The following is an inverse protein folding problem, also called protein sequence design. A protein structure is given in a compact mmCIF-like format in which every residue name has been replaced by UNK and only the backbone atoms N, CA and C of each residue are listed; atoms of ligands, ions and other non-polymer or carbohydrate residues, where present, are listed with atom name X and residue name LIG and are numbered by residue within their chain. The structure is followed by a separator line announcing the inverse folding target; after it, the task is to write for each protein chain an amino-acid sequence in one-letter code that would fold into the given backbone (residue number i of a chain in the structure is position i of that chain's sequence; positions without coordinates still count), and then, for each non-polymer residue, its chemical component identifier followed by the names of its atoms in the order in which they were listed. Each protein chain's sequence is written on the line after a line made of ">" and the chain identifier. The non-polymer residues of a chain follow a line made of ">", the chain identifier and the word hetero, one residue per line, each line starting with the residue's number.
data_IF_488054275177
#
_entry.id   IF_488054275177
#
_cell.length_a   1.000
_cell.length_b   1.000
_cell.length_c   1.000
_cell.angle_alpha   90.00
_cell.angle_beta   90.00
_cell.angle_gamma   90.00
#
_symmetry.space_group_name_H-M   'P 1'
#
loop_
_entity.id
_entity.type
_entity.pdbx_description
1 polymer ?
#
# COMPACT_ATOMS: atom_id res chain seq x y z
N UNK A 1 -34.08 -31.26 17.29
CA UNK A 1 -32.98 -31.09 16.35
C UNK A 1 -32.95 -30.16 15.51
N UNK A 2 -32.23 -28.56 15.70
CA UNK A 2 -32.73 -27.74 14.47
C UNK A 2 -30.78 -28.11 14.03
N UNK A 3 -30.18 -27.94 12.70
CA UNK A 3 -29.43 -28.02 12.28
C UNK A 3 -28.72 -26.72 12.06
N UNK A 4 -27.85 -26.82 12.81
CA UNK A 4 -27.16 -25.20 13.11
C UNK A 4 -26.04 -25.39 11.92
N UNK A 5 -26.00 -25.03 10.47
CA UNK A 5 -25.33 -25.09 9.72
C UNK A 5 -24.08 -23.78 9.90
N UNK A 6 -23.13 -23.67 10.09
CA UNK A 6 -22.37 -22.80 9.91
C UNK A 6 -21.85 -21.96 9.05
N UNK A 7 -21.98 -20.81 8.94
CA UNK A 7 -21.73 -19.87 7.79
C UNK A 7 -20.65 -20.08 7.14
N UNK A 8 -20.36 -20.57 6.20
CA UNK A 8 -19.08 -19.82 5.14
C UNK A 8 -17.94 -19.19 5.26
N UNK A 9 -16.81 -19.37 5.50
CA UNK A 9 -15.97 -18.67 6.08
C UNK A 9 -15.90 -17.84 4.51
N UNK A 10 -16.17 -15.97 5.01
CA UNK A 10 -16.41 -15.23 3.88
C UNK A 10 -14.87 -15.53 3.09
N UNK A 11 -14.67 -15.44 1.94
CA UNK A 11 -13.47 -15.94 1.44
C UNK A 11 -13.34 -14.31 1.39
N UNK A 12 -12.07 -13.63 2.04
CA UNK A 12 -11.40 -12.54 1.90
C UNK A 12 -10.51 -12.41 0.27
N UNK A 13 -11.25 -12.02 -0.41
CA UNK A 13 -10.43 -11.92 -1.63
C UNK A 13 -9.69 -11.03 -1.44
N UNK A 14 -8.38 -11.18 -1.52
CA UNK A 14 -7.30 -9.72 -1.42
C UNK A 14 -7.06 -10.17 -2.91
N UNK A 15 -7.85 -9.23 -3.54
CA UNK A 15 -7.49 -8.63 -5.02
C UNK A 15 -5.93 -7.80 -4.89
N UNK A 16 -5.00 -8.14 -5.60
CA UNK A 16 -3.30 -7.95 -5.47
C UNK A 16 -3.22 -7.43 -6.86
N UNK A 17 -2.63 -5.97 -7.21
CA UNK A 17 -2.31 -5.58 -8.16
C UNK A 17 -0.71 -5.93 -8.48
N UNK A 18 -0.33 -7.27 -7.64
CA UNK A 18 1.03 -7.01 -7.60
C UNK A 18 1.54 -8.79 -8.57
N UNK A 19 1.98 -7.86 -9.67
CA UNK A 19 2.32 -8.84 -11.09
C UNK A 19 2.89 -10.50 -10.49
N UNK A 20 2.26 -11.71 -10.91
CA UNK A 20 3.27 -12.47 -10.88
C UNK A 20 4.60 -12.66 -10.80
N UNK A 21 5.39 -11.65 -11.66
CA UNK A 21 6.83 -11.49 -11.83
C UNK A 21 7.11 -9.88 -11.26
N UNK A 22 8.44 -9.40 -10.66
CA UNK A 22 8.80 -8.51 -10.44
C UNK A 22 9.12 -7.99 -11.67
N UNK A 23 8.32 -6.51 -11.95
CA UNK A 23 8.85 -6.07 -13.30
C UNK A 23 9.19 -4.69 -12.82
N UNK A 24 10.39 -4.56 -13.77
CA UNK A 24 11.17 -3.03 -13.18
C UNK A 24 11.85 -2.32 -11.89
N UNK A 25 12.19 -3.31 -10.95
CA UNK A 25 12.02 -3.11 -9.79
C UNK A 25 13.35 -2.21 -8.99
N UNK A 26 13.44 -1.32 -8.45
CA UNK A 26 12.09 -0.87 -7.46
C UNK A 26 11.72 0.17 -8.58
N UNK A 27 11.84 1.06 -9.70
CA UNK A 27 11.28 1.87 -10.72
C UNK A 27 9.51 1.53 -11.20
N UNK A 28 9.12 0.32 -11.61
CA UNK A 28 8.08 0.10 -12.05
C UNK A 28 7.19 -0.18 -10.65
N UNK A 29 7.55 -0.68 -9.67
CA UNK A 29 6.65 -1.21 -8.47
C UNK A 29 5.60 0.17 -7.85
N UNK A 30 6.55 1.23 -7.30
CA UNK A 30 5.53 2.24 -7.41
C UNK A 30 6.37 3.94 -8.00
N UNK A 31 5.47 4.48 -8.44
CA UNK A 31 5.74 5.98 -9.24
C UNK A 31 4.67 6.82 -8.57
N UNK A 32 5.40 8.08 -8.23
CA UNK A 32 4.33 9.39 -8.14
C UNK A 32 4.52 10.40 -8.78
N UNK A 33 3.73 11.02 -8.87
CA UNK A 33 3.59 12.54 -9.65
C UNK A 33 2.32 13.59 -8.79
N UNK A 34 2.74 14.83 -9.39
CA UNK A 34 1.81 16.01 -9.26
C UNK A 34 0.72 16.03 -10.15
N UNK A 35 -0.64 16.23 -9.68
CA UNK A 35 -1.37 15.88 -11.12
C UNK A 35 -1.43 17.85 -10.80
N UNK A 36 -1.94 18.26 -11.87
CA UNK A 36 -2.29 19.48 -12.57
C UNK A 36 -3.44 20.18 -11.27
N UNK A 37 -3.19 21.85 -11.47
CA UNK A 37 -4.15 22.68 -10.18
C UNK A 37 -5.97 22.14 -10.94
N UNK A 38 -6.00 21.51 -11.71
CA UNK A 38 -7.29 21.72 -12.45
C UNK A 38 -7.79 20.52 -11.75
N UNK A 39 -7.25 19.32 -11.55
CA UNK A 39 -7.59 18.41 -11.31
C UNK A 39 -8.36 18.10 -9.81
N UNK A 40 -8.16 18.28 -8.88
CA UNK A 40 -8.78 18.91 -7.44
C UNK A 40 -7.77 17.59 -6.36
N UNK A 41 -7.27 16.68 -7.14
CA UNK A 41 -6.85 15.89 -6.64
C UNK A 41 -5.11 16.15 -6.01
N UNK A 42 -4.26 16.15 -5.49
CA UNK A 42 -3.24 16.38 -5.08
C UNK A 42 -1.59 15.85 -5.39
N UNK A 43 -1.86 14.45 -5.38
CA UNK A 43 -1.12 13.70 -5.87
C UNK A 43 -1.73 12.14 -6.49
N UNK A 44 -0.98 11.99 -7.87
CA UNK A 44 -1.29 10.68 -8.46
C UNK A 44 0.19 9.87 -7.89
N UNK A 45 -0.12 9.07 -7.60
CA UNK A 45 0.61 7.13 -7.10
C UNK A 45 0.20 6.39 -8.46
N UNK A 46 0.73 6.30 -8.96
CA UNK A 46 0.78 4.38 -9.78
C UNK A 46 1.05 3.49 -8.76
N UNK A 47 0.54 2.20 -8.86
CA UNK A 47 0.96 1.17 -7.94
C UNK A 47 0.81 -0.17 -9.06
N UNK A 48 2.19 -1.01 -9.53
CA UNK A 48 2.06 -1.84 -10.48
C UNK A 48 1.07 -1.05 -11.73
N UNK A 49 1.16 -0.14 -12.23
CA UNK A 49 0.75 0.52 -13.66
C UNK A 49 -1.01 0.72 -13.22
N UNK A 50 -1.41 0.75 -12.06
CA UNK A 50 -2.54 1.22 -11.68
C UNK A 50 -2.46 2.68 -11.22
N UNK A 51 -3.07 3.48 -11.90
CA UNK A 51 -3.19 4.83 -11.55
C UNK A 51 -4.30 5.49 -10.08
N UNK A 52 -3.77 5.79 -8.93
CA UNK A 52 -4.93 6.16 -7.64
C UNK A 52 -3.94 7.62 -7.77
N UNK A 53 -5.53 8.51 -7.28
CA UNK A 53 -5.45 9.62 -7.47
C UNK A 53 -6.21 9.96 -5.65
N UNK A 54 -4.89 11.38 -4.99
CA UNK A 54 -5.23 11.28 -3.73
C UNK A 54 -5.30 12.72 -3.00
N UNK A 55 -6.73 13.25 -3.15
CA UNK A 55 -6.38 14.18 -2.43
C UNK A 55 -5.53 14.57 -1.09
N UNK A 56 -4.61 15.94 -1.29
CA UNK A 56 -3.87 16.17 0.15
C UNK A 56 -4.02 15.53 1.46
N UNK A 57 -5.35 15.19 2.47
CA UNK A 57 -5.52 14.93 3.34
C UNK A 57 -5.66 13.40 3.51
N UNK A 58 -6.01 12.75 2.54
CA UNK A 58 -5.71 11.48 2.41
C UNK A 58 -4.09 10.79 1.95
N UNK A 59 -3.58 12.01 1.04
CA UNK A 59 -1.90 11.28 0.92
C UNK A 59 -1.08 11.74 2.08
N UNK A 60 -1.68 13.01 3.22
CA UNK A 60 -0.45 12.74 4.40
C UNK A 60 -0.70 11.57 5.76
N UNK A 61 -1.97 10.86 5.16
CA UNK A 61 -2.52 9.80 6.02
C UNK A 61 -1.44 8.54 5.63
N UNK A 62 -1.65 8.56 4.46
CA UNK A 62 -0.75 7.84 4.18
C UNK A 62 0.61 7.75 4.10
N UNK A 63 1.11 9.13 3.90
CA UNK A 63 2.50 9.31 4.39
C UNK A 63 2.80 9.12 6.46
N UNK A 64 1.74 9.66 6.92
CA UNK A 64 1.83 9.08 8.46
C UNK A 64 1.75 7.67 8.54
N UNK A 65 0.85 6.66 7.97
CA UNK A 65 1.33 5.25 8.04
C UNK A 65 2.53 4.53 7.38
N UNK A 66 3.02 4.88 6.49
CA UNK A 66 4.06 4.77 5.71
C UNK A 66 5.38 4.82 6.94
N UNK A 67 5.45 5.81 7.24
CA UNK A 67 6.81 6.83 8.17
C UNK A 67 6.57 5.37 9.83
N UNK A 68 5.05 5.80 10.41
CA UNK A 68 5.05 4.30 11.21
C UNK A 68 5.61 3.57 10.87
N UNK A 69 5.35 2.44 10.05
CA UNK A 69 5.92 1.26 9.33
C UNK A 69 7.31 1.35 9.47
N UNK A 70 7.80 2.02 8.65
CA UNK A 70 9.07 2.43 8.59
C UNK A 70 10.03 2.36 10.30
N UNK A 71 9.64 3.07 11.04
CA UNK A 71 9.48 2.98 12.59
C UNK A 71 10.14 1.76 13.08
N UNK A 72 8.72 0.76 13.09
CA UNK A 72 8.17 -0.76 13.09
C UNK A 72 9.23 -1.62 12.41
N UNK A 73 9.20 -1.38 11.44
CA UNK A 73 10.93 -1.76 10.66
C UNK A 73 11.90 -2.16 11.66
N UNK A 74 12.66 -0.91 11.41
CA UNK A 74 13.52 -0.26 11.89
C UNK A 74 13.87 -0.76 13.20
N UNK A 75 12.46 -0.63 14.16
CA UNK A 75 12.83 -1.63 15.31
C UNK A 75 12.76 -2.90 15.45
N UNK A 76 12.36 -3.51 14.95
CA UNK A 76 12.94 -5.36 14.07
C UNK A 76 14.48 -5.24 13.83
N UNK A 77 14.59 -4.18 13.00
CA UNK A 77 15.72 -4.81 12.43
C UNK A 77 16.84 -4.81 13.19
N UNK A 78 16.62 -3.42 14.07
CA UNK A 78 17.74 -3.31 15.30
C UNK A 78 18.05 -4.40 16.19
N UNK A 79 16.69 -4.44 16.19
CA UNK A 79 16.63 -6.28 17.20
C UNK A 79 17.71 -7.12 16.78
N UNK A 80 17.30 -7.94 15.51
CA UNK A 80 18.40 -8.29 14.39
C UNK A 80 19.59 -8.03 14.47
N UNK A 81 19.83 -6.99 14.37
CA UNK A 81 21.23 -6.64 13.98
C UNK A 81 21.58 -6.19 12.66
N UNK A 82 20.07 -5.76 11.98
CA UNK A 82 20.62 -5.97 10.51
C UNK A 82 20.52 -4.35 10.03
N UNK A 83 20.94 -4.03 8.69
CA UNK A 83 20.68 -2.60 8.58
C UNK A 83 19.27 -1.72 8.59
N UNK A 84 19.13 -0.54 9.04
CA UNK A 84 17.69 0.41 9.02
C UNK A 84 17.89 1.10 7.49
N UNK A 85 16.82 1.23 7.25
CA UNK A 85 16.67 2.45 6.24
C UNK A 85 15.95 3.62 6.85
#
# INVERSE_FOLDING_TARGET
>A
MGDKRKPAPHLLVKETHEPAVPQDWPEGHVGVALTDDEVGECIEITIHGVKHYLHSTTARELSNRLVARIDEWNAIARAAGVPEV
#
